data_IF_755279912087
#
_entry.id   IF_755279912087
#
_cell.length_a   1.000
_cell.length_b   1.000
_cell.length_c   1.000
_cell.angle_alpha   90.00
_cell.angle_beta   90.00
_cell.angle_gamma   90.00
#
_symmetry.space_group_name_H-M   'P 1'
#
loop_
_entity.id
_entity.type
_entity.pdbx_description
1 polymer ?
#
# COMPACT_ATOMS: atom_id res chain seq x y z
N UNK A 1 -28.73 -3.85 7.11
CA UNK A 1 -27.37 -3.96 6.61
C UNK A 1 -26.39 -3.66 7.63
N UNK A 2 -25.75 -4.67 7.78
CA UNK A 2 -24.97 -4.57 9.29
C UNK A 2 -24.00 -6.18 8.95
N UNK A 3 -23.50 -5.31 7.99
CA UNK A 3 -22.19 -6.27 7.73
C UNK A 3 -20.63 -5.73 8.35
N UNK A 4 -20.63 -6.45 9.89
CA UNK A 4 -19.15 -6.71 10.69
C UNK A 4 -18.04 -6.05 9.57
N UNK A 5 -17.97 -4.79 9.57
CA UNK A 5 -16.91 -4.28 8.20
C UNK A 5 -15.75 -4.81 8.70
N UNK A 6 -14.76 -5.16 8.08
CA UNK A 6 -13.16 -5.08 8.40
C UNK A 6 -13.24 -3.48 8.59
N UNK A 7 -12.92 -2.98 9.62
CA UNK A 7 -12.01 -1.60 9.92
C UNK A 7 -11.41 -1.08 9.35
N UNK A 8 -10.07 -1.97 9.05
CA UNK A 8 -8.91 -1.83 8.33
C UNK A 8 -8.95 -0.67 6.94
N UNK A 9 -8.87 0.43 6.98
CA UNK A 9 -8.72 1.62 6.16
C UNK A 9 -7.67 1.19 5.68
N UNK A 10 -7.81 1.50 4.16
CA UNK A 10 -7.17 1.31 2.99
C UNK A 10 -6.55 2.74 2.36
N UNK A 11 -5.53 2.52 1.58
CA UNK A 11 -4.47 3.38 1.58
C UNK A 11 -3.99 3.35 0.32
N UNK A 12 -3.92 4.26 -0.53
CA UNK A 12 -3.09 4.36 -2.11
C UNK A 12 -2.35 4.96 -1.97
N UNK A 13 -1.39 4.54 -2.13
CA UNK A 13 0.71 5.34 -2.85
C UNK A 13 1.00 5.27 -4.06
N UNK A 14 1.02 6.44 -4.39
CA UNK A 14 1.75 6.63 -5.85
C UNK A 14 3.22 6.93 -5.36
N UNK A 15 3.74 6.79 -6.51
CA UNK A 15 5.30 6.72 -6.56
C UNK A 15 6.01 5.87 -5.14
N UNK A 16 5.31 4.67 -4.92
CA UNK A 16 5.55 3.84 -3.99
C UNK A 16 6.70 3.05 -4.05
N UNK A 17 7.72 2.82 -5.38
CA UNK A 17 8.97 2.13 -5.43
C UNK A 17 10.01 3.31 -5.48
N UNK A 18 10.23 4.70 -5.08
CA UNK A 18 10.95 5.50 -4.62
C UNK A 18 10.88 5.45 -3.17
N UNK A 19 12.36 6.29 -2.85
CA UNK A 19 12.79 6.08 -1.75
C UNK A 19 11.05 6.39 -0.61
N UNK A 20 10.90 7.93 -0.85
CA UNK A 20 9.93 8.68 -0.29
C UNK A 20 8.65 7.37 -0.10
N UNK A 21 8.27 7.24 -1.25
CA UNK A 21 6.91 6.08 -0.89
C UNK A 21 6.83 5.00 -0.71
N UNK A 22 8.49 4.31 -0.87
CA UNK A 22 8.39 2.86 0.22
C UNK A 22 8.18 2.83 1.19
N UNK A 23 8.82 4.38 1.89
CA UNK A 23 8.57 4.70 3.50
C UNK A 23 7.18 4.72 3.79
N UNK A 24 6.88 5.61 3.19
CA UNK A 24 5.24 5.82 3.33
C UNK A 24 4.36 4.65 3.63
N UNK A 25 4.71 3.39 2.20
CA UNK A 25 3.94 2.13 2.22
C UNK A 25 4.44 1.19 4.15
N UNK A 26 5.64 1.40 4.41
CA UNK A 26 5.99 0.80 5.46
C UNK A 26 4.99 1.42 6.98
N UNK A 27 5.32 2.64 6.80
CA UNK A 27 4.44 3.24 8.09
C UNK A 27 2.97 3.21 7.87
N UNK A 28 2.37 3.09 6.90
CA UNK A 28 1.06 2.60 6.35
C UNK A 28 0.61 1.78 7.09
N UNK A 29 1.55 0.73 6.58
CA UNK A 29 1.03 -0.97 7.05
C UNK A 29 1.62 -1.06 8.43
N UNK A 30 2.42 -0.65 9.05
CA UNK A 30 2.94 -0.76 10.64
C UNK A 30 1.81 -0.10 11.31
N UNK A 31 0.98 0.78 10.90
CA UNK A 31 -0.38 1.59 11.42
C UNK A 31 -1.14 0.93 11.42
N UNK A 32 -1.13 -0.26 10.89
CA UNK A 32 -2.80 -1.40 10.23
C UNK A 32 -3.45 -0.92 9.18
N UNK A 33 -3.00 -0.07 7.95
CA UNK A 33 -3.60 0.30 7.07
C UNK A 33 -3.43 -1.18 5.94
N UNK A 34 -4.72 -1.09 5.19
CA UNK A 34 -4.04 -1.84 3.70
C UNK A 34 -3.47 -0.96 2.73
N UNK A 35 -2.64 -1.17 2.40
CA UNK A 35 -2.01 -0.42 1.79
C UNK A 35 -2.12 -0.87 -0.04
N UNK A 36 -2.41 0.22 -0.49
CA UNK A 36 -2.04 -0.51 -2.00
C UNK A 36 -1.26 0.80 -2.95
N UNK A 37 -0.26 0.19 -3.34
CA UNK A 37 0.89 0.82 -4.10
C UNK A 37 0.73 0.56 -5.48
N UNK A 38 0.88 2.34 -5.94
CA UNK A 38 0.93 2.69 -7.76
C UNK A 38 2.15 3.18 -8.33
N UNK A 39 3.07 2.52 -8.64
CA UNK A 39 4.07 3.12 -9.14
C UNK A 39 4.52 3.14 -10.91
N UNK A 40 5.45 3.53 -11.60
CA UNK A 40 5.62 2.77 -13.32
C UNK A 40 6.29 1.70 -12.76
N UNK A 41 5.86 0.59 -13.70
CA UNK A 41 6.87 -0.27 -13.69
C UNK A 41 8.33 -0.63 -14.16
N UNK A 42 9.15 -0.58 -12.77
CA UNK A 42 10.36 -0.74 -13.08
C UNK A 42 11.18 -0.79 -11.72
N UNK A 43 11.19 -2.68 -11.88
CA UNK A 43 11.98 -3.38 -10.66
C UNK A 43 11.28 -3.79 -9.37
N UNK A 44 10.20 -3.25 -9.41
CA UNK A 44 9.07 -3.43 -7.89
C UNK A 44 9.84 -4.99 -7.38
N UNK A 45 9.99 -5.06 -6.35
CA UNK A 45 9.88 -6.24 -5.02
C UNK A 45 9.50 -5.72 -3.88
N UNK A 46 9.00 -5.24 -3.32
CA UNK A 46 8.31 -5.28 -2.02
C UNK A 46 7.64 -6.43 -1.43
N UNK A 47 8.27 -6.55 -0.09
CA UNK A 47 8.13 -7.67 0.45
C UNK A 47 7.22 -8.31 0.96
N UNK A 48 5.99 -6.94 1.61
CA UNK A 48 4.60 -7.27 2.23
C UNK A 48 3.68 -5.77 1.42
N UNK A 49 2.30 -6.98 1.21
CA UNK A 49 1.55 -6.15 0.77
C UNK A 49 1.02 -6.92 -0.36
N UNK A 50 -0.24 -6.68 -1.36
CA UNK A 50 -0.64 -6.76 -2.36
C UNK A 50 -1.04 -5.28 -3.28
N UNK A 51 0.04 -5.17 -4.42
CA UNK A 51 0.06 -4.00 -5.28
C UNK A 51 -0.43 -4.41 -6.62
N UNK A 52 -1.25 -3.29 -6.85
CA UNK A 52 -1.52 -3.70 -8.34
C UNK A 52 -0.37 -2.80 -9.01
N UNK A 53 0.17 -3.14 -10.30
CA UNK A 53 0.71 -2.21 -11.49
C UNK A 53 -0.09 -2.05 -12.39
N UNK A 54 -0.24 -1.12 -12.87
CA UNK A 54 -1.01 -0.43 -14.20
C UNK A 54 0.23 0.38 -14.80
#
# INVERSE_FOLDING_TARGET
>A
MNSSGDTTRTALVTGCLGAIGQAICVELATAGYRVVGMDRVEGAAFAQGSYLTC
#
